data_IF_475240766457
#
_entry.id   IF_475240766457
#
_cell.length_a   1.000
_cell.length_b   1.000
_cell.length_c   1.000
_cell.angle_alpha   90.00
_cell.angle_beta   90.00
_cell.angle_gamma   90.00
#
_symmetry.space_group_name_H-M   'P 1'
#
loop_
_entity.id
_entity.type
_entity.pdbx_description
1 polymer ?
#
# COMPACT_ATOMS: atom_id res chain seq x y z
N UNK A 1 -10.23 13.58 -5.43
CA UNK A 1 -10.00 12.13 -5.13
C UNK A 1 -10.11 10.96 -6.01
N UNK A 2 -9.37 10.00 -6.54
CA UNK A 2 -9.70 8.98 -7.04
C UNK A 2 -11.25 8.58 -6.91
N UNK A 3 -12.17 8.46 -7.86
CA UNK A 3 -13.36 7.84 -7.71
C UNK A 3 -13.24 6.10 -7.79
N UNK A 4 -13.64 5.60 -7.38
CA UNK A 4 -13.76 4.35 -7.49
C UNK A 4 -15.13 3.26 -7.21
N UNK A 5 -15.48 3.82 -8.96
CA UNK A 5 -16.72 3.13 -8.41
C UNK A 5 -16.92 1.79 -9.31
N UNK A 6 -16.21 0.94 -9.20
CA UNK A 6 -16.05 -0.32 -9.36
C UNK A 6 -15.71 -1.13 -7.95
N UNK A 7 -14.89 -0.71 -7.19
CA UNK A 7 -14.63 -1.19 -6.08
C UNK A 7 -16.15 -1.61 -5.11
N UNK A 8 -16.27 -2.76 -4.50
CA UNK A 8 -17.31 -3.48 -3.67
C UNK A 8 -17.25 -2.35 -2.30
N UNK A 9 -18.79 -1.70 -2.35
CA UNK A 9 -18.88 -0.84 -1.49
C UNK A 9 -18.96 -1.48 -0.03
N UNK A 10 -19.12 -2.57 0.26
CA UNK A 10 -18.80 -3.05 1.80
C UNK A 10 -17.72 -3.38 2.19
N UNK A 11 -16.65 -3.74 1.10
CA UNK A 11 -15.39 -3.63 1.48
C UNK A 11 -14.37 -2.25 1.49
N UNK A 12 -14.91 -0.96 1.08
CA UNK A 12 -14.56 -0.24 0.19
C UNK A 12 -15.31 1.43 1.32
N UNK A 13 -16.28 1.10 1.33
CA UNK A 13 -17.36 2.40 1.91
C UNK A 13 -16.56 2.79 3.27
N UNK A 14 -16.17 1.80 4.34
CA UNK A 14 -15.22 1.88 5.88
C UNK A 14 -14.20 2.92 5.97
N UNK A 15 -13.46 2.60 4.51
CA UNK A 15 -11.77 2.67 5.35
C UNK A 15 -11.50 4.07 4.43
N UNK A 16 -12.16 5.09 4.65
CA UNK A 16 -11.67 6.29 3.75
C UNK A 16 -10.11 7.22 4.89
N UNK A 17 -9.38 6.57 4.51
CA UNK A 17 -7.56 6.76 5.73
C UNK A 17 -7.75 8.33 6.04
N UNK A 18 -7.48 9.35 4.45
CA UNK A 18 -7.69 10.72 4.39
C UNK A 18 -8.65 11.48 5.60
N UNK A 19 -10.22 10.97 5.73
CA UNK A 19 -11.31 11.58 6.43
C UNK A 19 -11.55 11.38 7.83
N UNK A 20 -10.99 10.26 8.04
CA UNK A 20 -11.14 10.18 9.25
C UNK A 20 -9.56 10.18 10.59
N UNK A 21 -8.22 9.90 9.93
CA UNK A 21 -7.14 10.17 9.87
C UNK A 21 -6.16 11.18 10.00
N UNK A 22 -7.07 12.27 8.95
CA UNK A 22 -5.84 13.61 8.79
C UNK A 22 -4.56 13.39 7.77
N UNK A 23 -4.91 11.85 7.36
CA UNK A 23 -3.00 11.60 6.71
C UNK A 23 -2.07 11.05 7.17
N UNK A 24 -1.04 10.96 6.20
CA UNK A 24 -0.31 9.74 6.77
C UNK A 24 1.04 10.64 6.92
N UNK A 25 1.53 11.46 8.03
CA UNK A 25 2.55 11.83 8.39
C UNK A 25 3.16 12.05 9.46
N UNK A 26 4.67 11.77 9.83
CA UNK A 26 5.42 12.08 10.92
C UNK A 26 5.46 13.10 11.79
N UNK A 27 5.96 12.81 12.86
CA UNK A 27 5.50 14.40 14.27
C UNK A 27 7.23 14.65 15.35
N UNK A 28 6.90 15.68 15.66
CA UNK A 28 8.27 16.50 16.49
C UNK A 28 8.88 15.26 17.27
N UNK A 29 9.92 16.02 17.77
CA UNK A 29 11.33 15.15 18.37
C UNK A 29 10.82 15.07 19.58
N UNK A 30 10.21 16.12 20.32
CA UNK A 30 10.05 16.50 22.08
C UNK A 30 8.73 15.41 22.17
N UNK A 31 8.12 14.65 21.66
CA UNK A 31 6.70 14.17 22.11
C UNK A 31 7.03 12.95 22.00
N UNK A 32 8.19 12.39 21.85
CA UNK A 32 8.57 11.06 21.66
C UNK A 32 8.38 9.86 23.10
N UNK A 33 7.99 9.12 23.02
CA UNK A 33 7.85 8.27 24.55
C UNK A 33 6.54 8.32 25.48
N UNK A 34 6.02 9.36 25.03
CA UNK A 34 4.69 9.75 25.99
C UNK A 34 3.23 9.23 26.39
N UNK A 35 2.60 8.58 25.32
CA UNK A 35 1.50 7.55 24.98
C UNK A 35 2.19 6.41 23.83
N UNK A 36 1.48 5.48 23.85
CA UNK A 36 1.84 4.57 23.27
C UNK A 36 2.31 5.04 21.78
N UNK A 37 3.44 4.69 21.52
CA UNK A 37 4.78 4.98 21.18
C UNK A 37 4.48 5.02 19.28
N UNK A 38 3.54 4.78 18.72
CA UNK A 38 3.16 4.27 17.56
C UNK A 38 2.04 5.36 16.95
N UNK A 39 0.98 5.93 17.48
CA UNK A 39 0.10 6.60 17.36
C UNK A 39 1.18 8.81 17.54
N UNK A 40 1.40 8.63 18.47
CA UNK A 40 2.28 9.63 18.55
C UNK A 40 3.32 10.26 17.47
N UNK A 41 3.70 8.58 16.91
CA UNK A 41 4.41 9.14 15.45
C UNK A 41 3.53 9.67 14.44
N UNK A 42 2.44 10.22 14.81
CA UNK A 42 1.40 11.01 13.69
C UNK A 42 0.64 11.99 13.74
N UNK A 43 1.31 12.67 15.13
CA UNK A 43 0.80 14.21 15.26
C UNK A 43 1.79 15.49 14.09
N UNK A 44 1.95 15.26 12.76
CA UNK A 44 2.43 16.24 12.02
C UNK A 44 1.26 17.03 11.69
N UNK A 45 1.04 17.94 12.35
CA UNK A 45 -0.07 19.09 11.83
C UNK A 45 0.19 19.81 10.62
N UNK A 46 -0.88 20.63 9.80
CA UNK A 46 -0.77 20.80 8.48
C UNK A 46 0.49 21.80 8.32
N UNK A 47 1.08 22.24 8.64
CA UNK A 47 2.03 23.01 9.65
C UNK A 47 3.15 23.41 9.63
N UNK A 48 3.71 21.64 9.68
CA UNK A 48 5.13 21.37 9.54
C UNK A 48 5.70 20.96 8.29
N UNK A 49 6.30 21.56 7.09
CA UNK A 49 6.56 20.80 6.04
C UNK A 49 7.40 19.99 5.89
N UNK A 50 8.13 19.46 6.86
CA UNK A 50 9.38 18.43 7.20
C UNK A 50 8.76 17.06 7.48
N UNK A 51 7.54 16.55 7.52
CA UNK A 51 6.84 15.38 7.88
C UNK A 51 7.03 14.39 6.79
N UNK A 52 7.84 13.58 7.17
CA UNK A 52 7.45 12.66 5.78
C UNK A 52 6.46 11.72 5.99
N UNK A 53 6.16 11.56 4.30
CA UNK A 53 5.25 10.72 4.15
C UNK A 53 5.60 9.15 4.37
N UNK A 54 4.40 8.16 5.25
CA UNK A 54 4.56 6.84 5.55
C UNK A 54 4.12 5.73 4.33
N UNK A 55 3.54 6.67 2.96
CA UNK A 55 2.62 5.68 2.29
C UNK A 55 3.26 4.50 1.39
N UNK A 56 5.23 5.12 1.16
CA UNK A 56 5.42 4.07 0.77
C UNK A 56 6.09 2.51 1.61
N UNK A 57 6.16 2.76 3.21
CA UNK A 57 6.11 2.30 4.19
C UNK A 57 4.59 1.15 4.35
N UNK A 58 3.57 2.35 4.34
CA UNK A 58 2.60 1.29 4.06
C UNK A 58 2.34 0.20 3.14
N UNK A 59 2.22 0.49 1.84
CA UNK A 59 2.44 -0.17 0.69
C UNK A 59 3.40 -1.39 0.89
N UNK A 60 4.15 -1.62 1.08
CA UNK A 60 5.74 -2.54 1.46
C UNK A 60 4.93 -3.52 2.91
N UNK A 61 4.55 -2.91 3.47
CA UNK A 61 4.18 -3.72 5.47
C UNK A 61 3.10 -4.33 4.78
N UNK A 62 1.97 -3.86 3.98
CA UNK A 62 1.00 -4.75 3.14
C UNK A 62 1.12 -5.37 2.24
N UNK A 63 1.83 -5.60 1.61
CA UNK A 63 2.41 -6.71 0.62
C UNK A 63 3.01 -7.42 1.19
N UNK A 64 3.80 -7.65 1.97
CA UNK A 64 4.25 -8.63 2.92
C UNK A 64 3.25 -9.29 4.08
N UNK A 65 2.19 -8.42 4.53
CA UNK A 65 1.56 -9.03 5.53
C UNK A 65 0.29 -9.88 4.75
N UNK A 66 0.15 -9.59 3.80
CA UNK A 66 -0.66 -10.03 2.60
C UNK A 66 -0.44 -11.21 1.93
N UNK A 67 0.54 -10.98 1.86
CA UNK A 67 1.37 -12.57 1.34
C UNK A 67 1.42 -13.35 2.27
N UNK A 68 1.70 -13.44 3.21
CA UNK A 68 1.78 -13.82 4.63
C UNK A 68 0.46 -14.22 5.30
N UNK A 69 -0.44 -14.16 4.40
CA UNK A 69 -2.05 -14.58 4.77
C UNK A 69 -2.69 -14.09 6.33
N UNK A 70 -1.92 -13.08 6.74
CA UNK A 70 -2.55 -11.93 7.64
C UNK A 70 -4.07 -11.53 7.29
N UNK A 71 -5.19 -12.19 7.96
CA UNK A 71 -6.59 -11.99 7.60
C UNK A 71 -6.61 -10.29 7.39
N UNK A 72 -6.52 -10.08 8.39
CA UNK A 72 -6.68 -8.04 8.46
C UNK A 72 -6.19 -7.35 7.45
N UNK A 73 -5.08 -8.04 6.14
CA UNK A 73 -5.20 -7.52 5.51
C UNK A 73 -6.47 -7.58 4.09
N UNK A 74 -7.37 -8.23 4.57
CA UNK A 74 -8.74 -8.45 3.32
C UNK A 74 -9.83 -8.40 4.55
N UNK A 75 -9.68 -8.52 5.46
CA UNK A 75 -10.59 -8.58 6.06
C UNK A 75 -11.21 -7.46 6.29
N UNK A 76 -12.61 -6.44 5.77
CA UNK A 76 -13.09 -5.02 6.06
C UNK A 76 -13.25 -4.79 7.92
N UNK A 77 -13.97 -5.93 8.28
CA UNK A 77 -14.24 -5.56 9.68
C UNK A 77 -12.47 -5.29 10.79
N UNK A 78 -11.85 -5.86 9.87
CA UNK A 78 -10.78 -5.90 10.94
C UNK A 78 -9.96 -5.01 10.28
N UNK A 79 -9.63 -4.43 9.15
CA UNK A 79 -8.42 -3.37 8.47
C UNK A 79 -8.58 -2.16 9.54
N UNK A 80 -9.66 -1.72 9.81
CA UNK A 80 -9.41 -0.40 9.94
C UNK A 80 -8.26 0.03 11.92
N UNK A 81 -9.07 -1.24 12.50
CA UNK A 81 -7.99 -1.32 13.53
C UNK A 81 -6.60 -2.23 13.18
N UNK A 82 -6.10 -2.84 12.31
CA UNK A 82 -5.05 -3.03 11.87
C UNK A 82 -4.06 -1.98 11.61
N UNK A 83 -4.91 -1.23 10.51
CA UNK A 83 -4.13 -0.16 9.88
C UNK A 83 -3.62 0.89 10.65
N UNK A 84 -4.27 1.01 11.57
CA UNK A 84 -4.47 2.45 13.15
C UNK A 84 -3.12 1.88 13.56
N UNK A 85 -3.07 0.21 14.38
CA UNK A 85 -2.84 0.11 15.38
C UNK A 85 -1.54 -0.68 15.54
N UNK A 86 -0.96 -1.27 13.78
CA UNK A 86 -0.19 -2.17 13.83
C UNK A 86 0.55 -1.53 12.09
N UNK A 87 -0.40 -1.14 11.08
CA UNK A 87 0.74 -1.39 10.13
C UNK A 87 0.70 0.02 9.56
N UNK A 88 0.58 1.02 10.64
CA UNK A 88 0.93 2.49 10.21
C UNK A 88 2.41 2.44 11.00
N UNK A 89 2.18 1.80 12.38
CA UNK A 89 3.72 1.58 13.08
C UNK A 89 4.87 1.26 12.31
N UNK A 90 4.35 -0.19 12.10
CA UNK A 90 5.17 -0.95 10.71
C UNK A 90 5.77 -0.43 9.86
N UNK A 91 4.75 0.80 8.93
CA UNK A 91 4.95 1.92 7.84
C UNK A 91 6.43 2.37 8.11
N UNK A 92 6.18 3.36 9.46
CA UNK A 92 7.30 3.61 9.81
C UNK A 92 8.26 3.27 10.33
N UNK A 93 8.72 2.33 10.65
CA UNK A 93 10.14 1.49 11.04
C UNK A 93 10.82 0.88 10.00
N UNK A 94 9.94 1.36 8.46
CA UNK A 94 10.69 0.53 7.23
C UNK A 94 10.44 1.85 6.28
N UNK A 95 10.50 2.81 6.29
CA UNK A 95 9.79 4.15 5.54
C UNK A 95 11.49 4.33 5.35
N UNK A 96 12.30 4.01 6.24
CA UNK A 96 13.54 4.76 5.99
C UNK A 96 14.51 3.26 5.70
N UNK A 97 14.21 2.74 5.50
CA UNK A 97 15.17 1.33 4.98
C UNK A 97 15.33 1.67 3.69
N UNK A 98 14.87 2.36 2.72
CA UNK A 98 15.26 3.16 1.49
C UNK A 98 14.18 2.92 0.47
N UNK A 99 14.34 3.55 -0.48
CA UNK A 99 13.24 4.04 -1.32
C UNK A 99 11.89 2.99 -1.85
N UNK A 100 12.41 1.76 -1.81
CA UNK A 100 11.32 0.91 -2.25
C UNK A 100 11.23 -0.28 -1.87
N UNK A 101 10.31 -1.20 -1.98
CA UNK A 101 9.95 -2.21 -1.22
C UNK A 101 10.91 -3.65 -0.89
N UNK A 102 12.12 -3.44 -2.09
CA UNK A 102 13.47 -4.09 -2.45
C UNK A 102 14.57 -3.89 -1.55
N UNK A 103 14.56 -2.90 -1.43
CA UNK A 103 15.61 -2.09 -0.22
C UNK A 103 14.57 -2.62 1.65
N UNK A 104 13.39 -2.58 1.48
CA UNK A 104 12.65 -2.97 2.93
C UNK A 104 12.81 -4.27 2.92
N UNK A 105 12.83 -4.90 2.19
CA UNK A 105 12.52 -6.84 2.31
C UNK A 105 14.29 -7.35 2.52
N UNK A 106 15.41 -6.07 1.68
CA UNK A 106 16.76 -6.38 1.95
C UNK A 106 16.91 -5.95 3.25
N UNK A 107 16.70 -5.26 3.98
CA UNK A 107 16.32 -4.43 5.58
C UNK A 107 16.33 -5.80 6.17
N UNK A 108 14.89 -6.38 6.04
CA UNK A 108 14.36 -7.40 7.20
C UNK A 108 15.13 -8.37 7.03
N UNK A 109 15.70 -9.02 5.91
CA UNK A 109 16.68 -10.23 6.19
C UNK A 109 17.83 -10.16 6.73
N UNK A 110 18.39 -8.62 6.12
CA UNK A 110 20.09 -8.39 7.21
C UNK A 110 19.56 -8.02 8.69
N UNK A 111 18.34 -8.13 8.88
CA UNK A 111 18.15 -7.96 10.56
C UNK A 111 17.31 -9.48 11.22
N UNK A 112 17.60 -10.57 10.36
CA UNK A 112 17.48 -11.86 10.66
C UNK A 112 15.67 -11.93 10.44
N UNK A 113 15.32 -11.07 10.26
CA UNK A 113 13.62 -11.23 10.05
C UNK A 113 13.18 -11.40 8.92
N UNK A 114 12.73 -12.85 8.24
CA UNK A 114 12.86 -13.38 7.01
C UNK A 114 11.37 -12.70 6.58
N UNK A 115 10.93 -12.11 5.70
CA UNK A 115 9.74 -11.58 5.01
C UNK A 115 8.78 -12.77 4.38
N UNK A 116 9.14 -13.85 4.00
CA UNK A 116 8.49 -14.93 3.48
C UNK A 116 7.87 -14.88 2.20
N UNK A 117 8.43 -13.52 1.45
CA UNK A 117 8.09 -13.38 0.07
C UNK A 117 9.25 -13.79 -0.56
N UNK A 118 8.91 -14.02 -2.03
CA UNK A 118 9.66 -13.76 -3.04
C UNK A 118 9.44 -13.04 -4.05
N UNK A 119 10.36 -12.08 -4.71
CA UNK A 119 9.76 -10.92 -6.12
C UNK A 119 10.17 -12.45 -7.16
N UNK A 120 8.59 -11.95 -8.11
CA UNK A 120 8.66 -12.98 -9.64
C UNK A 120 9.22 -11.81 -10.64
N UNK A 121 8.78 -10.39 -10.74
CA UNK A 121 9.08 -9.92 -11.73
C UNK A 121 9.44 -8.74 -11.36
N UNK A 122 10.03 -7.57 -11.69
CA UNK A 122 9.62 -6.14 -11.46
C UNK A 122 10.04 -5.62 -13.23
N UNK A 123 9.42 -4.36 -12.87
CA UNK A 123 9.41 -3.63 -14.64
C UNK A 123 8.99 -2.42 -14.63
N UNK A 124 9.15 -1.64 -15.46
CA UNK A 124 8.32 -0.01 -15.52
C UNK A 124 7.84 -0.07 -17.08
N UNK A 125 6.56 0.37 -16.11
CA UNK A 125 4.77 0.42 -17.18
C UNK A 125 4.16 1.68 -17.24
N UNK A 126 3.30 1.87 -17.61
CA UNK A 126 2.07 3.05 -17.71
C UNK A 126 1.21 2.60 -16.91
N UNK A 127 0.90 1.16 -16.83
CA UNK A 127 -0.19 0.24 -16.48
C UNK A 127 0.27 -0.91 -16.08
N UNK A 128 -0.66 -1.35 -14.94
CA UNK A 128 -0.79 -3.33 -14.84
C UNK A 128 -1.27 -3.64 -15.57
N UNK A 129 -1.43 -4.69 -16.70
CA UNK A 129 -1.92 -5.78 -17.50
C UNK A 129 -2.26 -6.99 -16.27
N UNK A 130 -3.10 -7.18 -16.74
CA UNK A 130 -3.55 -8.76 -16.41
C UNK A 130 -2.73 -9.34 -16.73
N UNK A 131 -1.46 -9.51 -17.38
CA UNK A 131 -1.02 -10.68 -18.67
C UNK A 131 0.43 -10.75 -17.30
N UNK A 132 0.59 -9.29 -16.79
CA UNK A 132 1.57 -9.53 -16.07
C UNK A 132 1.65 -9.96 -14.73
N UNK A 133 0.68 -10.12 -14.28
CA UNK A 133 0.17 -10.48 -13.16
C UNK A 133 0.17 -12.57 -13.02
N UNK A 134 0.75 -13.18 -11.80
CA UNK A 134 0.73 -14.42 -11.41
C UNK A 134 -0.54 -15.02 -11.71
N UNK A 135 -0.65 -15.77 -12.67
CA UNK A 135 -1.89 -16.54 -13.23
C UNK A 135 -2.45 -17.50 -12.12
N UNK A 136 -1.34 -17.91 -11.29
CA UNK A 136 -2.44 -19.00 -10.35
C UNK A 136 -1.41 -18.35 -8.53
N UNK A 137 -2.59 -18.97 -7.76
CA UNK A 137 -1.90 -18.38 -6.17
C UNK A 137 -1.92 -16.93 -5.58
N UNK A 138 -1.50 -16.61 -4.95
CA UNK A 138 -1.72 -15.64 -4.45
C UNK A 138 -0.72 -14.38 -4.58
N UNK A 139 -0.97 -13.39 -5.28
CA UNK A 139 0.55 -12.68 -5.38
C UNK A 139 -0.10 -11.34 -5.12
N UNK A 140 0.88 -10.42 -4.77
CA UNK A 140 0.85 -8.78 -4.63
C UNK A 140 1.90 -7.83 -4.69
N UNK A 141 1.97 -6.85 -5.41
CA UNK A 141 2.55 -5.78 -6.43
C UNK A 141 2.81 -4.45 -5.34
N UNK A 142 3.72 -4.07 -5.23
CA UNK A 142 4.48 -2.91 -4.53
C UNK A 142 4.32 -2.07 -5.87
N UNK A 143 3.65 -0.24 -6.01
CA UNK A 143 3.64 -0.09 -7.48
C UNK A 143 4.14 1.42 -6.66
N UNK A 144 5.66 2.47 -7.20
CA UNK A 144 5.91 3.15 -7.33
C UNK A 144 5.41 4.56 -8.14
N UNK A 145 4.80 5.23 -7.97
CA UNK A 145 4.41 6.60 -8.94
C UNK A 145 5.33 7.75 -7.96
N UNK A 146 6.34 8.29 -8.97
CA UNK A 146 7.29 9.23 -8.45
C UNK A 146 7.49 9.05 -7.10
N UNK A 147 7.08 9.49 -6.33
CA UNK A 147 7.27 9.50 -4.48
C UNK A 147 6.62 8.58 -3.82
N UNK A 148 5.15 8.42 -4.38
CA UNK A 148 4.08 8.01 -3.70
C UNK A 148 4.41 5.53 -3.67
N UNK A 149 3.98 5.04 -2.68
CA UNK A 149 3.63 3.61 -2.93
C UNK A 149 2.05 3.98 -2.88
N UNK A 150 1.95 2.37 -3.65
CA UNK A 150 0.61 1.85 -3.84
C UNK A 150 0.99 0.61 -3.75
N UNK A 151 -0.51 -0.41 -2.86
CA UNK A 151 0.33 -1.86 -3.23
C UNK A 151 -1.24 -2.22 -4.04
N UNK A 152 -1.02 -3.25 -4.14
CA UNK A 152 -2.49 -3.93 -4.66
C UNK A 152 -1.89 -5.55 -4.75
N UNK A 153 -3.09 -6.55 -5.05
CA UNK A 153 -2.94 -7.79 -4.78
C UNK A 153 -3.86 -8.98 -4.42
N UNK A 154 -3.58 -9.77 -4.85
CA UNK A 154 -5.12 -11.05 -4.73
C UNK A 154 -5.03 -12.64 -4.95
N UNK A 155 -5.95 -12.86 -5.72
CA UNK A 155 -6.12 -14.04 -6.45
C UNK A 155 -6.37 -14.00 -7.89
N UNK A 156 -5.47 -14.92 -8.86
CA UNK A 156 -6.64 -14.82 -10.09
C UNK A 156 -7.57 -16.27 -10.22
N UNK A 157 -8.45 -15.90 -10.67
CA UNK A 157 -9.41 -17.49 -11.34
C UNK A 157 -10.55 -17.17 -11.50
N UNK A 158 -11.83 -18.23 -11.12
CA UNK A 158 -13.04 -18.24 -11.59
C UNK A 158 -13.31 -17.32 -9.86
N UNK A 159 -12.66 -17.11 -8.85
CA UNK A 159 -13.44 -16.85 -7.86
C UNK A 159 -12.30 -15.58 -7.54
N UNK A 160 -12.12 -14.95 -8.02
CA UNK A 160 -10.91 -13.78 -8.19
C UNK A 160 -11.28 -12.43 -7.33
N UNK A 161 -10.55 -12.66 -5.96
CA UNK A 161 -10.27 -11.33 -5.25
C UNK A 161 -9.52 -10.59 -4.94
N UNK A 162 -9.58 -9.64 -5.20
CA UNK A 162 -8.25 -8.43 -5.47
C UNK A 162 -8.52 -7.12 -4.93
N UNK A 163 -7.33 -6.54 -4.15
CA UNK A 163 -7.55 -5.30 -3.79
C UNK A 163 -6.22 -4.52 -3.89
N UNK A 164 -6.89 -3.33 -3.49
CA UNK A 164 -6.09 -1.78 -4.21
C UNK A 164 -5.91 -1.30 -2.51
N UNK A 165 -4.46 -1.53 -1.84
CA UNK A 165 -4.26 -0.50 -0.80
C UNK A 165 -3.58 1.00 -1.00
N UNK A 166 -4.63 1.54 -1.33
CA UNK A 166 -3.50 3.20 -1.25
C UNK A 166 -3.74 3.73 -0.21
N UNK A 167 -2.45 4.11 0.28
CA UNK A 167 -2.54 4.80 1.67
C UNK A 167 -2.88 6.41 1.81
N UNK A 168 -3.48 7.06 0.95
CA UNK A 168 -4.07 7.74 1.08
C UNK A 168 -6.45 7.76 1.20
N UNK A 169 -6.28 6.78 0.43
CA UNK A 169 -7.64 6.37 0.41
C UNK A 169 -8.26 5.68 1.04
N UNK A 170 -7.38 4.28 1.34
CA UNK A 170 -7.93 3.08 2.14
C UNK A 170 -7.99 1.65 1.63
N UNK A 171 -7.80 0.73 2.03
CA UNK A 171 -8.57 -0.35 1.30
C UNK A 171 -9.57 -0.79 0.02
N UNK A 172 -9.65 -1.10 -1.05
CA UNK A 172 -10.39 -1.31 -1.81
C UNK A 172 -10.59 -2.38 -2.07
N UNK A 173 -11.62 -3.51 -2.23
CA UNK A 173 -11.56 -4.81 -2.70
C UNK A 173 -12.98 -4.91 -3.50
N UNK A 174 -12.93 -6.16 -4.22
CA UNK A 174 -12.67 -6.62 -5.86
C UNK A 174 -13.19 -7.66 -5.92
N UNK A 175 -14.69 -8.15 -6.35
CA UNK A 175 -15.15 -9.44 -6.60
C UNK A 175 -14.93 -10.03 -8.41
N UNK A 176 -13.51 -9.68 -8.52
CA UNK A 176 -13.58 -10.01 -9.94
C UNK A 176 -12.69 -9.33 -10.50
N UNK A 177 -12.08 -9.49 -11.71
CA UNK A 177 -10.88 -8.66 -12.73
C UNK A 177 -11.41 -7.31 -13.31
N UNK A 178 -12.60 -7.04 -13.43
CA UNK A 178 -13.05 -6.26 -14.40
C UNK A 178 -13.26 -5.18 -14.02
N UNK A 179 -13.52 -4.77 -12.92
CA UNK A 179 -13.64 -3.17 -11.79
C UNK A 179 -12.13 -2.96 -11.31
N UNK A 180 -11.15 -4.49 -11.20
CA UNK A 180 -9.73 -3.69 -10.41
C UNK A 180 -8.83 -3.40 -11.40
N UNK A 181 -8.29 -3.84 -11.72
CA UNK A 181 -7.41 -2.75 -13.60
C UNK A 181 -7.77 -1.48 -13.98
N UNK A 182 -9.25 -1.19 -14.14
CA UNK A 182 -9.74 0.35 -14.62
C UNK A 182 -9.23 1.29 -13.44
N UNK A 183 -10.29 0.69 -12.08
CA UNK A 183 -10.03 1.48 -10.58
C UNK A 183 -8.22 1.51 -10.30
N UNK A 184 -7.10 0.66 -11.13
CA UNK A 184 -5.91 1.18 -10.50
C UNK A 184 -5.31 1.62 -10.97
N UNK A 185 -5.61 1.67 -12.63
CA UNK A 185 -5.20 2.56 -13.50
C UNK A 185 -5.76 4.24 -13.12
N UNK A 186 -6.60 4.12 -13.14
CA UNK A 186 -7.44 5.44 -12.59
C UNK A 186 -6.43 6.28 -11.29
N UNK A 187 -6.35 5.23 -9.67
CA UNK A 187 -5.38 5.70 -9.12
C UNK A 187 -4.12 5.85 -9.46
N UNK A 188 -3.25 4.97 -10.58
CA UNK A 188 -1.84 5.59 -10.97
C UNK A 188 -1.80 6.96 -11.45
N UNK A 189 -2.59 6.78 -12.79
CA UNK A 189 -2.86 8.46 -13.36
C UNK A 189 -3.63 9.36 -12.37
N UNK A 190 -4.25 9.39 -11.37
CA UNK A 190 -4.87 10.25 -10.25
C UNK A 190 -3.73 10.85 -9.67
N UNK A 191 -2.52 9.65 -9.24
CA UNK A 191 -1.17 10.41 -8.31
C UNK A 191 -0.27 10.89 -9.67
N UNK A 192 -0.16 10.46 -10.65
CA UNK A 192 0.96 10.96 -11.45
C UNK A 192 0.93 12.61 -11.42
N UNK A 193 -0.94 13.21 -11.62
CA UNK A 193 -1.56 14.24 -11.68
C UNK A 193 -1.16 15.10 -10.82
N UNK A 194 -1.22 14.82 -9.53
CA UNK A 194 -1.03 15.20 -8.02
C UNK A 194 0.43 15.30 -7.84
N UNK A 195 1.39 14.28 -8.64
CA UNK A 195 3.01 14.79 -8.71
C UNK A 195 3.29 15.61 -9.85
N UNK A 196 2.04 16.15 -10.59
CA UNK A 196 2.98 16.95 -11.84
C UNK A 196 3.65 15.88 -12.93
N UNK A 197 3.54 14.72 -12.63
CA UNK A 197 4.04 13.52 -14.09
C UNK A 197 3.71 13.53 -15.51
N UNK A 198 4.39 13.75 -16.34
CA UNK A 198 3.61 12.90 -17.72
C UNK A 198 2.45 12.11 -17.44
N UNK A 199 1.49 11.99 -18.07
CA UNK A 199 0.79 11.18 -18.18
C UNK A 199 1.23 10.01 -18.34
N UNK A 200 2.14 9.60 -19.18
CA UNK A 200 2.99 8.15 -19.56
C UNK A 200 4.14 8.14 -19.03
N UNK A 201 4.24 9.22 -17.79
CA UNK A 201 5.41 8.70 -16.98
C UNK A 201 5.44 7.46 -16.48
N UNK A 202 6.51 6.24 -16.84
CA UNK A 202 6.61 4.92 -15.75
C UNK A 202 5.98 4.96 -14.59
N UNK A 203 5.20 3.93 -14.36
CA UNK A 203 5.08 3.91 -12.55
C UNK A 203 6.19 2.52 -12.47
N UNK A 204 6.94 1.96 -11.53
CA UNK A 204 7.66 0.96 -11.20
C UNK A 204 6.81 -0.46 -10.27
N UNK A 205 7.07 -1.23 -10.83
CA UNK A 205 5.98 -2.27 -10.25
C UNK A 205 7.38 -3.47 -9.51
N UNK A 206 7.19 -3.73 -8.37
CA UNK A 206 7.24 -5.12 -8.00
C UNK A 206 6.34 -5.87 -7.67
N UNK A 207 6.48 -6.97 -8.35
CA UNK A 207 5.53 -8.41 -8.22
C UNK A 207 6.29 -9.80 -7.14
N UNK A 208 5.27 -9.84 -6.42
CA UNK A 208 5.97 -10.95 -5.34
C UNK A 208 4.87 -12.05 -4.98
N UNK A 209 5.07 -13.03 -4.24
CA UNK A 209 4.15 -14.62 -3.96
C UNK A 209 4.97 -15.10 -3.08
N UNK A 210 4.02 -15.70 -2.21
CA UNK A 210 4.41 -16.45 -0.82
C UNK A 210 5.94 -16.97 -1.38
N UNK A 211 6.85 -16.73 -0.28
CA UNK A 211 8.46 -17.33 -0.34
C UNK A 211 7.82 -19.12 -0.91
#
# INVERSE_FOLDING_TARGET
>A
MPHFPNANPELSSRYRNKATHGGNRTPSAADWFKNDDTLDRLAASSTNPDAQEIGKGIASTWVVAFLNGVPETTDPALYEDYYTDFLRYQATMVQDFGEHIDSHVARFEKLGMPTGIKQIKQFDAARLAEADVAATGRWACYISVGRHGIACGGTLGTDARLYINEPDTGLLGYDGKAGFFPDLDDCISGRRAKEHLPPTDAARFWMYQPG
#
